data_IF_691762380296
#
_entry.id   IF_691762380296
#
_cell.length_a   1.000
_cell.length_b   1.000
_cell.length_c   1.000
_cell.angle_alpha   90.00
_cell.angle_beta   90.00
_cell.angle_gamma   90.00
#
_symmetry.space_group_name_H-M   'P 1'
#
loop_
_entity.id
_entity.type
_entity.pdbx_description
1 polymer ?
#
# COMPACT_ATOMS: atom_id res chain seq x y z
N UNK A 1 -9.10 -44.98 -9.03
CA UNK A 1 -7.66 -44.89 -7.68
C UNK A 1 -8.42 -43.61 -7.09
N UNK A 2 -8.92 -43.63 -5.72
CA UNK A 2 -8.75 -42.62 -4.57
C UNK A 2 -7.63 -41.49 -4.90
N UNK A 3 -6.95 -40.51 -5.27
CA UNK A 3 -6.06 -39.53 -4.75
C UNK A 3 -6.06 -39.53 -3.23
N UNK A 4 -5.21 -39.77 -2.77
CA UNK A 4 -5.05 -39.48 -1.37
C UNK A 4 -5.18 -37.61 -0.95
N UNK A 5 -5.48 -37.21 0.03
CA UNK A 5 -5.96 -35.94 0.24
C UNK A 5 -4.52 -35.20 1.22
N UNK A 6 -4.37 -34.89 0.81
CA UNK A 6 -2.77 -34.14 0.99
C UNK A 6 -2.81 -33.08 2.78
N UNK A 7 -2.54 -33.37 3.59
CA UNK A 7 -2.98 -32.84 4.99
C UNK A 7 -1.67 -31.42 5.26
N UNK A 8 -2.04 -30.21 5.71
CA UNK A 8 -1.07 -29.16 6.12
C UNK A 8 -0.48 -30.15 7.25
N UNK A 9 0.96 -30.21 6.85
CA UNK A 9 2.21 -31.25 7.80
C UNK A 9 2.86 -30.16 8.09
N UNK A 10 3.39 -30.12 9.55
CA UNK A 10 4.62 -29.51 9.99
C UNK A 10 5.45 -28.86 9.40
N UNK A 11 6.08 -29.70 8.66
CA UNK A 11 6.78 -29.55 7.01
C UNK A 11 6.25 -28.65 6.29
N UNK A 12 5.26 -28.50 5.87
CA UNK A 12 4.77 -27.40 5.11
C UNK A 12 4.57 -26.02 5.88
N UNK A 13 4.29 -26.33 7.18
CA UNK A 13 4.17 -24.82 8.05
C UNK A 13 5.91 -24.42 7.56
N UNK A 14 6.97 -25.16 8.17
CA UNK A 14 7.93 -24.56 8.35
C UNK A 14 8.55 -24.35 6.90
N UNK A 15 7.89 -25.17 5.79
CA UNK A 15 8.58 -24.33 4.69
C UNK A 15 7.72 -23.40 3.88
N UNK A 16 6.65 -22.77 4.44
CA UNK A 16 5.61 -21.61 4.02
C UNK A 16 5.23 -20.92 5.70
N UNK A 17 5.69 -20.02 6.11
CA UNK A 17 5.25 -19.55 7.50
C UNK A 17 4.38 -18.46 7.48
N UNK A 18 4.23 -18.35 6.66
CA UNK A 18 3.37 -17.37 6.18
C UNK A 18 1.77 -18.31 5.87
N UNK A 19 1.33 -19.18 5.83
CA UNK A 19 0.44 -20.08 5.98
C UNK A 19 -0.07 -20.77 6.74
N UNK A 20 -1.64 -20.67 7.42
CA UNK A 20 -1.72 -20.90 8.81
C UNK A 20 -3.23 -21.72 7.83
N UNK A 21 -3.22 -22.78 8.84
CA UNK A 21 -4.23 -23.86 9.20
C UNK A 21 -5.42 -23.27 9.54
N UNK A 22 -7.00 -23.20 8.79
CA UNK A 22 -8.03 -23.25 9.65
C UNK A 22 -8.84 -23.86 9.85
N UNK A 23 -9.92 -24.79 9.38
CA UNK A 23 -11.28 -24.98 9.57
C UNK A 23 -10.40 -26.90 9.53
N UNK A 24 -10.51 -27.07 8.24
CA UNK A 24 -9.87 -28.07 8.07
C UNK A 24 -8.48 -28.65 7.88
N UNK A 25 -7.96 -29.99 8.00
CA UNK A 25 -6.65 -29.92 8.35
C UNK A 25 -6.07 -29.76 6.44
N UNK A 26 -6.97 -29.62 5.33
CA UNK A 26 -6.39 -29.30 3.83
C UNK A 26 -6.78 -27.74 3.56
N UNK A 27 -7.69 -26.76 4.72
CA UNK A 27 -7.74 -25.29 4.13
C UNK A 27 -7.21 -24.70 5.04
N UNK A 28 -6.44 -24.21 4.21
CA UNK A 28 -5.30 -22.97 4.67
C UNK A 28 -5.71 -21.28 4.16
N UNK A 29 -5.08 -20.86 4.97
CA UNK A 29 -4.95 -19.39 4.57
C UNK A 29 -3.40 -18.83 4.38
N UNK A 30 -3.47 -17.78 3.47
CA UNK A 30 -2.37 -17.40 3.20
C UNK A 30 -2.60 -15.90 3.81
N UNK A 31 -1.22 -15.49 4.57
CA UNK A 31 -1.26 -14.59 5.67
C UNK A 31 -0.84 -13.15 4.80
N UNK A 32 -0.13 -13.42 4.09
CA UNK A 32 -0.06 -12.00 2.75
C UNK A 32 -1.18 -11.88 2.00
N UNK A 33 -2.21 -12.74 1.55
CA UNK A 33 -3.04 -12.13 0.42
C UNK A 33 -4.34 -12.31 1.44
N UNK A 34 -4.67 -12.81 2.31
CA UNK A 34 -5.80 -13.18 3.47
C UNK A 34 -6.72 -14.44 2.82
N UNK A 35 -6.20 -14.70 1.16
CA UNK A 35 -7.42 -15.82 0.91
C UNK A 35 -7.02 -17.24 1.42
N UNK A 36 -8.09 -18.01 1.82
CA UNK A 36 -8.28 -19.35 1.59
C UNK A 36 -8.43 -19.75 0.14
N UNK A 37 -7.65 -21.04 0.52
CA UNK A 37 -7.63 -22.31 -0.20
C UNK A 37 -7.13 -23.84 0.18
N UNK A 38 -7.31 -24.99 -0.93
CA UNK A 38 -7.57 -26.14 -0.57
C UNK A 38 -6.25 -26.40 -0.74
N UNK A 39 -5.48 -27.35 0.41
CA UNK A 39 -3.84 -28.26 -0.90
C UNK A 39 -4.29 -29.58 -0.59
N UNK A 40 -6.07 -29.68 -0.62
CA UNK A 40 -6.25 -31.47 -0.73
C UNK A 40 -5.77 -32.11 -1.85
N UNK A 41 -4.96 -31.84 -2.95
CA UNK A 41 -4.95 -32.20 -4.31
C UNK A 41 -3.65 -32.46 -4.42
N UNK A 42 -2.69 -31.71 -4.32
CA UNK A 42 -1.14 -31.51 -4.81
C UNK A 42 -0.61 -31.32 -3.46
N UNK A 43 -0.92 -30.46 -2.11
CA UNK A 43 0.02 -29.92 -0.94
C UNK A 43 0.86 -28.70 -1.38
N UNK A 44 2.56 -28.87 -1.52
CA UNK A 44 3.10 -27.87 -2.10
C UNK A 44 2.69 -27.52 -3.55
N UNK A 45 2.33 -28.49 -3.80
CA UNK A 45 2.00 -27.48 -5.27
C UNK A 45 0.86 -27.00 -5.48
N UNK A 46 -0.22 -26.86 -4.77
CA UNK A 46 -1.33 -26.02 -4.84
C UNK A 46 -0.98 -24.76 -4.38
N UNK A 47 0.35 -24.69 -3.21
CA UNK A 47 0.92 -23.75 -2.63
C UNK A 47 1.76 -22.79 -3.61
N UNK A 48 2.09 -23.25 -4.49
CA UNK A 48 3.33 -23.24 -5.91
C UNK A 48 2.61 -22.02 -6.65
N UNK A 49 1.07 -22.67 -6.93
CA UNK A 49 0.00 -22.45 -7.89
C UNK A 49 -0.73 -21.30 -7.44
N UNK A 50 -0.87 -21.26 -5.77
CA UNK A 50 -1.26 -19.75 -5.32
C UNK A 50 -0.09 -18.65 -5.11
N UNK A 51 1.09 -18.99 -5.19
CA UNK A 51 2.21 -17.90 -4.85
C UNK A 51 1.80 -17.30 -6.82
N UNK A 52 2.15 -18.30 -7.46
CA UNK A 52 1.88 -17.15 -8.86
C UNK A 52 0.08 -16.89 -9.14
N UNK A 53 -0.58 -17.04 -8.83
CA UNK A 53 -1.95 -16.32 -8.96
C UNK A 53 -1.50 -14.90 -8.97
N UNK A 54 -2.57 -14.18 -10.04
CA UNK A 54 -2.38 -12.80 -9.87
C UNK A 54 -3.11 -11.90 -8.50
N UNK A 55 -4.20 -12.57 -8.04
CA UNK A 55 -4.29 -12.35 -6.67
C UNK A 55 -3.10 -12.32 -5.61
N UNK A 56 -2.37 -12.60 -5.33
CA UNK A 56 -1.02 -13.07 -4.64
C UNK A 56 -0.21 -12.04 -4.71
N UNK A 57 0.49 -11.95 -6.25
CA UNK A 57 1.27 -10.81 -6.62
C UNK A 57 0.92 -9.69 -6.75
N UNK A 58 -0.54 -9.58 -6.76
CA UNK A 58 -1.13 -7.72 -6.04
C UNK A 58 -0.89 -7.84 -4.60
N UNK A 59 -1.24 -8.54 -4.22
CA UNK A 59 -1.12 -8.82 -2.74
C UNK A 59 0.03 -7.91 -2.24
N UNK A 60 1.04 -8.77 -3.12
CA UNK A 60 2.80 -8.60 -2.37
C UNK A 60 3.20 -7.07 -2.79
N UNK A 61 2.51 -6.95 -3.86
CA UNK A 61 2.93 -5.65 -4.94
C UNK A 61 2.40 -4.44 -4.10
N UNK A 62 0.75 -4.67 -3.67
CA UNK A 62 0.26 -3.89 -2.77
C UNK A 62 0.94 -3.32 -1.43
N UNK A 63 1.56 -4.55 -0.85
CA UNK A 63 2.44 -4.30 0.47
C UNK A 63 3.76 -3.71 0.31
N UNK A 64 4.42 -4.17 -1.11
CA UNK A 64 5.43 -3.04 -1.20
C UNK A 64 5.25 -1.34 -1.26
N UNK A 65 3.94 -0.97 -2.11
CA UNK A 65 3.65 0.11 -1.91
C UNK A 65 3.35 0.78 -0.86
N UNK A 66 2.54 0.07 0.01
CA UNK A 66 1.84 0.93 1.38
C UNK A 66 3.28 1.67 1.98
N UNK A 67 4.57 0.35 2.32
CA UNK A 67 5.64 1.44 2.81
C UNK A 67 5.78 2.75 2.43
N UNK A 68 5.79 3.38 1.15
CA UNK A 68 5.67 4.12 0.56
C UNK A 68 4.94 5.30 1.56
N UNK A 69 3.49 4.99 1.42
CA UNK A 69 2.53 5.95 2.01
C UNK A 69 3.22 6.25 3.17
N UNK A 70 3.13 6.00 4.54
CA UNK A 70 3.35 6.10 5.64
C UNK A 70 4.87 7.12 5.49
N UNK A 71 5.33 6.84 4.77
CA UNK A 71 6.66 7.58 4.71
C UNK A 71 6.66 8.97 4.37
N UNK A 72 5.63 9.44 3.13
CA UNK A 72 5.04 10.82 2.51
C UNK A 72 4.30 12.13 3.84
N UNK A 73 3.95 11.29 4.73
CA UNK A 73 2.91 11.76 5.46
C UNK A 73 4.55 11.80 7.00
N UNK A 74 4.88 13.05 7.08
CA UNK A 74 5.71 13.67 8.76
C UNK A 74 4.54 12.88 9.36
N UNK A 75 4.92 12.14 9.96
CA UNK A 75 4.23 11.81 11.57
C UNK A 75 5.17 13.02 12.95
N UNK A 76 4.43 13.96 12.66
CA UNK A 76 4.80 15.35 13.62
C UNK A 76 4.21 14.94 14.44
N UNK A 77 3.61 14.93 15.53
CA UNK A 77 2.69 15.32 16.47
C UNK A 77 2.43 16.66 16.98
N UNK A 78 3.42 17.88 17.04
CA UNK A 78 3.58 18.86 16.67
C UNK A 78 3.88 19.70 14.99
N UNK A 79 4.20 20.99 14.53
CA UNK A 79 4.44 21.22 13.34
C UNK A 79 5.83 21.92 14.04
N UNK A 80 6.82 21.89 13.64
CA UNK A 80 8.04 21.95 13.57
C UNK A 80 8.37 23.84 12.96
N UNK A 81 8.45 24.87 13.81
CA UNK A 81 8.93 25.96 13.48
C UNK A 81 9.11 26.68 12.00
N UNK A 82 10.10 26.10 11.24
CA UNK A 82 9.79 25.70 9.34
C UNK A 82 8.81 25.40 9.20
N UNK A 83 7.96 24.70 9.11
CA UNK A 83 6.88 24.37 9.23
C UNK A 83 5.54 25.44 9.14
N UNK A 84 5.43 26.13 10.43
CA UNK A 84 5.02 28.13 10.67
C UNK A 84 5.06 28.53 9.97
N UNK A 85 6.41 28.87 9.33
CA UNK A 85 7.14 29.83 8.48
C UNK A 85 6.42 29.43 7.11
N UNK A 86 6.54 28.14 6.52
CA UNK A 86 6.16 27.68 5.12
C UNK A 86 4.71 27.97 5.44
N UNK A 87 4.33 27.53 5.99
CA UNK A 87 2.72 27.68 6.61
C UNK A 87 1.71 29.63 6.04
N UNK A 88 2.58 30.74 6.86
CA UNK A 88 2.50 31.39 6.63
C UNK A 88 2.84 32.19 5.21
N UNK A 89 3.89 31.52 5.08
CA UNK A 89 4.25 32.18 3.47
C UNK A 89 3.15 31.88 2.64
N UNK A 90 2.95 30.59 2.44
CA UNK A 90 1.59 30.20 1.82
C UNK A 90 -0.07 31.17 2.08
N UNK A 91 -0.15 31.32 2.93
CA UNK A 91 -1.13 31.46 3.78
C UNK A 91 -1.14 33.15 3.17
N UNK A 92 -0.10 34.07 2.94
CA UNK A 92 0.38 35.01 2.20
C UNK A 92 0.33 34.96 0.58
N UNK A 93 0.99 33.71 -0.14
CA UNK A 93 0.43 33.84 -1.36
C UNK A 93 -0.41 33.70 -1.77
N UNK A 94 -1.52 32.81 -0.75
CA UNK A 94 -3.33 32.52 -0.85
C UNK A 94 -3.72 34.24 -1.08
N UNK A 95 -3.80 34.89 0.08
CA UNK A 95 -3.93 36.25 0.39
C UNK A 95 -3.84 37.26 -0.89
N UNK A 96 -2.57 37.42 -1.51
CA UNK A 96 -2.17 38.08 -2.50
C UNK A 96 -2.85 37.62 -3.89
N UNK A 97 -3.12 35.83 -3.78
CA UNK A 97 -3.43 35.65 -5.31
C UNK A 97 -4.82 35.85 -5.11
N UNK A 98 -5.85 36.21 -4.06
CA UNK A 98 -7.04 36.52 -4.45
C UNK A 98 -7.26 37.98 -4.06
N UNK A 99 -6.24 38.72 -3.37
CA UNK A 99 -6.85 40.10 -3.78
C UNK A 99 -6.40 40.50 -5.02
N UNK A 100 -5.13 40.36 -5.73
CA UNK A 100 -4.82 40.13 -6.54
C UNK A 100 -5.02 39.93 -7.79
N UNK A 101 -6.42 38.99 -7.65
CA UNK A 101 -7.13 38.71 -8.44
C UNK A 101 -8.26 39.88 -8.94
N UNK A 102 -7.91 41.15 -9.40
CA UNK A 102 -8.10 42.01 -10.28
C UNK A 102 -7.80 40.79 -11.18
N UNK A 103 -8.91 40.47 -12.52
CA UNK A 103 -8.48 40.30 -13.30
C UNK A 103 -7.62 39.49 -14.42
N UNK A 104 -7.30 38.49 -15.17
CA UNK A 104 -6.03 38.42 -15.71
C UNK A 104 -5.46 39.83 -16.48
N UNK A 105 -6.47 40.17 -16.89
CA UNK A 105 -5.99 41.62 -18.08
C UNK A 105 -5.61 42.71 -17.04
N UNK A 106 -5.62 42.59 -15.96
CA UNK A 106 -5.49 43.24 -14.67
C UNK A 106 -4.07 43.34 -13.92
N UNK A 107 -3.09 42.28 -13.96
CA UNK A 107 -2.33 41.85 -13.50
C UNK A 107 -1.05 42.80 -14.32
N UNK A 108 -1.36 43.79 -14.19
CA UNK A 108 0.33 44.90 -14.77
C UNK A 108 1.89 44.87 -13.87
N UNK A 109 1.91 44.45 -12.89
CA UNK A 109 2.58 44.32 -11.87
C UNK A 109 3.84 43.50 -12.26
N UNK A 110 2.99 41.71 -12.66
CA UNK A 110 3.95 40.90 -13.03
C UNK A 110 4.80 40.54 -13.82
N UNK A 111 4.34 41.42 -14.93
CA UNK A 111 4.63 41.84 -16.32
C UNK A 111 5.71 42.58 -16.17
N UNK A 112 6.42 43.00 -15.35
CA UNK A 112 7.58 43.98 -15.44
C UNK A 112 8.40 43.61 -14.90
N UNK A 113 8.38 42.34 -13.96
CA UNK A 113 9.28 41.47 -13.58
C UNK A 113 9.98 40.28 -14.76
N UNK A 114 9.56 40.76 -15.96
CA UNK A 114 9.72 39.45 -17.12
C UNK A 114 10.41 40.31 -18.04
N UNK A 115 10.34 41.72 -17.77
CA UNK A 115 11.27 42.45 -19.26
C UNK A 115 12.44 43.08 -18.41
#
# INVERSE_FOLDING_TARGET
MPKRKCSFKVILQAKHPFIKQINTPSDVRCEKCRTEFRISHSGDGDIEQHLKFVKHKNADRAAASSFLMLNLFKKSDAPTSKDLDIAAAEGVWAYHTIQESHSFRSNNCASKLIQ
#
